data_IF_373909186972
#
_entry.id   IF_373909186972
#
_cell.length_a   1.000
_cell.length_b   1.000
_cell.length_c   1.000
_cell.angle_alpha   90.00
_cell.angle_beta   90.00
_cell.angle_gamma   90.00
#
_symmetry.space_group_name_H-M   'P 1'
#
loop_
_entity.id
_entity.type
_entity.pdbx_description
1 polymer ?
#
# COMPACT_ATOMS: atom_id res chain seq x y z
N UNK A 1 9.43 5.84 32.77
CA UNK A 1 8.92 5.26 31.63
C UNK A 1 9.14 6.28 30.15
N UNK A 2 10.03 5.40 29.00
CA UNK A 2 10.84 6.29 28.51
C UNK A 2 10.02 7.07 27.50
N UNK A 3 10.34 8.44 27.17
CA UNK A 3 9.96 8.77 25.98
C UNK A 3 9.70 8.76 24.48
N UNK A 4 10.88 7.37 24.29
CA UNK A 4 10.97 6.68 22.96
C UNK A 4 9.75 5.97 22.65
N UNK A 5 9.12 5.63 23.38
CA UNK A 5 7.87 4.71 23.27
C UNK A 5 6.83 5.71 22.64
N UNK A 6 6.63 6.95 22.31
CA UNK A 6 5.33 7.81 21.99
C UNK A 6 5.91 8.37 20.51
N UNK A 7 7.40 7.96 20.28
CA UNK A 7 7.64 8.25 18.88
C UNK A 7 7.91 7.03 17.64
N UNK A 8 8.00 6.08 18.41
CA UNK A 8 7.61 4.55 17.69
C UNK A 8 6.80 4.00 17.63
N UNK A 9 5.75 3.70 18.31
CA UNK A 9 4.05 3.57 19.24
C UNK A 9 3.31 3.75 17.87
N UNK A 10 2.94 5.02 17.54
CA UNK A 10 2.29 5.83 16.82
C UNK A 10 2.64 5.99 15.04
N UNK A 11 4.19 5.31 14.98
CA UNK A 11 4.57 5.05 13.94
C UNK A 11 4.23 4.07 13.05
N UNK A 12 4.46 2.44 13.81
CA UNK A 12 4.06 1.27 13.78
C UNK A 12 2.71 1.04 13.34
N UNK A 13 1.47 1.79 13.75
CA UNK A 13 0.69 1.72 13.70
C UNK A 13 0.20 2.42 12.37
N UNK A 14 0.74 3.10 11.28
CA UNK A 14 0.77 3.93 9.92
C UNK A 14 0.69 2.50 9.39
N UNK A 15 1.69 1.22 9.25
CA UNK A 15 2.04 0.07 8.88
C UNK A 15 1.08 -0.80 9.03
N UNK A 16 -0.18 -0.31 10.02
CA UNK A 16 -1.42 -1.23 10.31
C UNK A 16 -2.32 -2.17 10.00
N UNK A 17 -3.11 -1.45 8.90
CA UNK A 17 -4.13 -2.71 8.18
C UNK A 17 -4.37 -1.92 7.04
N UNK A 18 -4.23 -0.88 6.61
CA UNK A 18 -4.77 -0.99 4.85
C UNK A 18 -3.73 -1.20 4.32
N UNK A 19 -2.51 -0.50 4.43
CA UNK A 19 -1.07 -0.97 3.48
C UNK A 19 -0.99 -2.10 3.58
N UNK A 20 -1.02 -2.75 4.57
CA UNK A 20 -0.99 -4.49 4.53
C UNK A 20 -2.03 -5.07 4.05
N UNK A 21 -3.02 -4.65 3.45
CA UNK A 21 -4.09 -5.36 3.07
C UNK A 21 -4.03 -5.35 2.07
N UNK A 22 -3.40 -4.13 1.30
CA UNK A 22 -2.65 -3.88 -0.04
C UNK A 22 -1.90 -4.73 -0.25
N UNK A 23 -1.05 -5.05 0.38
CA UNK A 23 0.40 -5.53 0.08
C UNK A 23 -0.07 -7.02 -0.05
N UNK A 24 -0.70 -7.74 0.84
CA UNK A 24 -1.72 -9.14 0.76
C UNK A 24 -2.39 -9.00 -0.39
N UNK A 25 -3.05 -8.21 -1.16
CA UNK A 25 -3.64 -8.28 -2.52
C UNK A 25 -2.44 -8.14 -3.39
N UNK A 26 -1.54 -7.64 -3.26
CA UNK A 26 -0.48 -7.58 -4.35
C UNK A 26 0.22 -8.78 -4.50
N UNK A 27 -0.01 -9.38 -3.15
CA UNK A 27 0.77 -11.06 -3.65
C UNK A 27 0.23 -11.69 -3.90
N UNK A 28 -1.16 -11.94 -3.48
CA UNK A 28 -2.39 -12.95 -3.80
C UNK A 28 -1.91 -12.85 -5.13
N UNK A 29 -2.26 -11.51 -5.95
CA UNK A 29 -2.60 -11.25 -7.53
C UNK A 29 -1.06 -11.24 -7.82
N UNK A 30 -0.04 -11.30 -7.57
CA UNK A 30 1.73 -11.51 -7.96
C UNK A 30 1.44 -12.62 -9.12
N UNK A 31 0.47 -14.02 -8.77
CA UNK A 31 0.43 -15.14 -9.54
C UNK A 31 0.15 -14.47 -11.13
N UNK A 32 -1.04 -13.59 -10.92
CA UNK A 32 -1.58 -12.63 -12.37
C UNK A 32 -0.35 -12.57 -13.41
N UNK A 33 0.88 -11.93 -12.48
CA UNK A 33 1.82 -11.88 -13.06
C UNK A 33 2.86 -12.22 -13.15
N UNK A 34 3.37 -13.45 -13.33
CA UNK A 34 3.84 -14.29 -13.25
C UNK A 34 4.94 -14.09 -14.25
N UNK A 35 4.62 -13.53 -15.48
CA UNK A 35 5.58 -13.55 -16.64
C UNK A 35 6.73 -12.15 -15.78
N UNK A 36 5.66 -11.07 -15.21
CA UNK A 36 6.40 -10.08 -14.93
C UNK A 36 7.40 -10.20 -13.47
N UNK A 37 7.24 -11.16 -12.91
CA UNK A 37 7.83 -11.93 -11.41
C UNK A 37 9.08 -12.71 -11.88
N UNK A 38 9.10 -13.55 -13.18
CA UNK A 38 10.11 -14.70 -13.68
C UNK A 38 10.78 -13.93 -14.41
N UNK A 39 10.57 -12.81 -15.46
CA UNK A 39 11.11 -12.14 -16.89
C UNK A 39 11.43 -10.79 -16.70
N UNK A 40 10.09 -10.11 -15.99
CA UNK A 40 11.18 -8.82 -15.80
C UNK A 40 10.76 -8.32 -14.17
N UNK A 41 11.41 -8.79 -13.39
CA UNK A 41 11.69 -8.67 -11.96
C UNK A 41 12.04 -7.20 -11.52
N UNK A 42 12.51 -6.31 -12.34
CA UNK A 42 12.65 -5.02 -12.13
C UNK A 42 11.54 -4.24 -12.26
N UNK A 43 11.00 -4.33 -13.39
CA UNK A 43 9.32 -3.73 -13.96
C UNK A 43 8.27 -4.13 -12.31
N UNK A 44 8.91 -5.05 -12.12
CA UNK A 44 7.98 -6.15 -10.78
C UNK A 44 7.72 -5.37 -9.49
N UNK A 45 9.04 -4.88 -9.41
CA UNK A 45 9.64 -3.92 -8.19
C UNK A 45 9.26 -2.75 -7.83
N UNK A 46 9.13 -2.46 -9.58
CA UNK A 46 8.90 -0.90 -9.16
C UNK A 46 7.51 -0.70 -9.70
N UNK A 47 6.87 -1.19 -10.16
CA UNK A 47 5.39 -1.62 -9.58
C UNK A 47 5.18 -1.54 -8.04
N UNK A 48 5.79 -2.60 -7.63
CA UNK A 48 5.13 -2.84 -6.12
C UNK A 48 5.62 -1.60 -5.00
N UNK A 49 6.80 -1.09 -5.67
CA UNK A 49 7.58 0.07 -5.02
C UNK A 49 6.25 1.40 -5.16
N UNK A 50 5.82 1.35 -6.28
CA UNK A 50 4.96 2.40 -6.80
C UNK A 50 3.53 2.76 -5.94
N UNK A 51 2.98 1.26 -5.93
CA UNK A 51 1.93 1.08 -5.16
C UNK A 51 2.11 1.38 -3.68
N UNK A 52 3.02 0.83 -3.03
CA UNK A 52 3.81 0.82 -2.07
C UNK A 52 3.79 2.55 -1.22
N UNK A 53 3.99 3.41 -1.92
CA UNK A 53 4.42 4.53 -1.53
C UNK A 53 3.27 5.68 -1.47
N UNK A 54 2.40 4.96 -2.69
CA UNK A 54 1.02 5.76 -3.17
C UNK A 54 0.17 4.93 -1.71
N UNK A 55 0.19 4.11 -1.21
CA UNK A 55 -1.01 3.66 -0.29
C UNK A 55 -0.05 4.27 1.19
N UNK A 56 1.58 4.25 1.39
CA UNK A 56 1.44 4.87 2.55
C UNK A 56 1.08 6.74 2.40
N UNK A 57 1.57 6.80 1.34
CA UNK A 57 0.90 8.36 0.94
C UNK A 57 -0.35 8.64 1.26
N UNK A 58 -1.24 7.96 1.05
CA UNK A 58 -2.84 8.34 0.90
C UNK A 58 -2.87 8.16 2.35
N UNK A 59 -2.82 7.07 3.30
CA UNK A 59 -2.90 6.33 4.38
C UNK A 59 -2.51 7.22 5.82
N UNK A 60 -1.17 7.77 5.40
CA UNK A 60 -0.59 9.04 6.03
C UNK A 60 -1.67 10.29 6.17
N UNK A 61 -1.92 11.06 4.69
CA UNK A 61 -3.09 11.69 5.06
C UNK A 61 -4.78 11.76 5.25
N UNK A 62 -4.90 10.41 5.18
CA UNK A 62 -6.12 9.86 5.60
C UNK A 62 -6.10 9.99 6.98
N UNK A 63 -4.79 9.41 7.66
CA UNK A 63 -4.83 9.52 9.30
C UNK A 63 -5.13 10.84 9.72
N UNK A 64 -4.28 11.51 9.15
CA UNK A 64 -4.39 12.82 9.14
C UNK A 64 -5.12 13.93 9.41
N UNK A 65 -6.26 13.53 8.59
CA UNK A 65 -7.61 14.19 8.13
C UNK A 65 -8.50 13.56 9.30
N UNK A 66 -8.76 12.14 8.96
CA UNK A 66 -9.74 11.70 9.72
C UNK A 66 -9.83 10.85 10.87
N UNK A 67 -8.11 10.71 11.79
CA UNK A 67 -7.82 10.34 12.92
C UNK A 67 -7.43 8.81 12.18
N UNK A 68 -6.46 7.98 13.34
CA UNK A 68 -5.52 7.28 13.66
C UNK A 68 -6.59 5.48 13.56
N UNK A 69 -7.80 6.09 13.78
CA UNK A 69 -9.16 4.62 13.77
C UNK A 69 -9.04 4.12 12.25
N UNK A 70 -8.70 2.86 12.25
CA UNK A 70 -8.77 2.57 10.83
C UNK A 70 -10.40 2.66 10.19
N UNK A 71 -11.59 2.39 10.88
CA UNK A 71 -12.99 2.13 10.48
C UNK A 71 -13.18 3.64 10.25
N UNK A 72 -12.49 4.86 10.35
CA UNK A 72 -12.71 6.23 10.11
C UNK A 72 -12.58 6.23 8.53
N UNK A 73 -11.15 5.44 7.68
CA UNK A 73 -10.49 6.32 6.77
C UNK A 73 -10.59 4.75 5.70
N UNK A 74 -10.79 3.74 6.20
CA UNK A 74 -10.33 2.44 5.81
C UNK A 74 -11.06 2.87 4.47
N UNK A 75 -12.30 2.45 4.10
CA UNK A 75 -13.23 3.07 2.91
C UNK A 75 -12.55 4.07 2.03
N UNK A 76 -12.01 5.11 2.18
CA UNK A 76 -11.82 5.85 1.38
C UNK A 76 -10.29 5.51 1.18
N UNK A 77 -9.53 4.72 1.69
CA UNK A 77 -8.27 4.47 1.62
C UNK A 77 -8.53 3.46 0.20
N UNK A 78 -9.39 2.50 0.37
CA UNK A 78 -9.43 1.31 -0.55
C UNK A 78 -10.32 2.03 -1.59
N UNK A 79 -11.48 3.09 -1.89
CA UNK A 79 -11.54 3.80 -2.84
C UNK A 79 -10.42 4.22 -3.95
N UNK A 80 -9.68 5.07 -3.27
CA UNK A 80 -8.24 5.49 -4.01
C UNK A 80 -7.03 4.75 -4.30
N UNK A 81 -6.66 3.75 -3.14
CA UNK A 81 -5.57 2.77 -3.46
C UNK A 81 -5.96 1.32 -4.32
N UNK A 82 -7.02 1.49 -4.42
CA UNK A 82 -7.47 0.19 -5.11
C UNK A 82 -7.18 0.38 -6.96
N UNK A 83 -8.10 1.26 -7.23
CA UNK A 83 -8.03 1.97 -8.61
C UNK A 83 -7.05 2.73 -8.95
N UNK A 84 -6.02 2.57 -8.59
CA UNK A 84 -4.08 3.18 -8.42
C UNK A 84 -3.48 1.89 -8.41
N UNK A 85 -3.32 1.39 -7.91
CA UNK A 85 -3.29 -0.24 -7.86
C UNK A 85 -3.46 -0.67 -9.97
N UNK A 86 -4.54 -0.73 -9.38
CA UNK A 86 -4.97 -1.57 -10.96
C UNK A 86 -4.68 -1.09 -12.32
N UNK A 87 -4.58 0.80 -11.76
CA UNK A 87 -3.96 1.44 -13.27
C UNK A 87 -2.25 1.13 -13.55
N UNK A 88 -1.55 0.93 -12.19
CA UNK A 88 -0.71 0.77 -12.67
C UNK A 88 -0.02 -0.62 -12.73
N UNK A 89 -0.88 -1.49 -12.49
CA UNK A 89 -0.76 -2.51 -12.89
C UNK A 89 -0.83 -3.30 -14.19
N UNK A 90 -1.75 -2.38 -14.48
CA UNK A 90 -2.39 -2.77 -16.11
C UNK A 90 -1.52 -1.60 -17.15
N UNK A 91 -0.65 -1.05 -16.78
CA UNK A 91 0.36 -0.11 -17.61
C UNK A 91 1.43 -0.69 -17.56
N UNK A 92 1.69 -1.57 -16.85
CA UNK A 92 2.56 -2.42 -16.94
C UNK A 92 2.45 -4.02 -17.35
N UNK A 93 1.51 -4.19 -17.62
CA UNK A 93 1.23 -5.44 -17.74
C UNK A 93 1.17 -5.50 -19.38
N UNK A 94 0.63 -4.09 -19.61
CA UNK A 94 0.46 -4.20 -21.41
C UNK A 94 2.38 -3.74 -21.77
N UNK A 95 3.54 -3.87 -20.54
CA UNK A 95 4.70 -2.98 -21.60
C UNK A 95 5.76 -4.67 -21.30
#
# INVERSE_FOLDING_TARGET
>A
MSKMAGFFGGKVDIFSRGSFQMFTFLIMFSVAFTHMYTEKVLLFVMCVLIITVNNLGVEYYLIKKQGPNPKDYIGKFLLICLPFAILVLSIFYLI
#
